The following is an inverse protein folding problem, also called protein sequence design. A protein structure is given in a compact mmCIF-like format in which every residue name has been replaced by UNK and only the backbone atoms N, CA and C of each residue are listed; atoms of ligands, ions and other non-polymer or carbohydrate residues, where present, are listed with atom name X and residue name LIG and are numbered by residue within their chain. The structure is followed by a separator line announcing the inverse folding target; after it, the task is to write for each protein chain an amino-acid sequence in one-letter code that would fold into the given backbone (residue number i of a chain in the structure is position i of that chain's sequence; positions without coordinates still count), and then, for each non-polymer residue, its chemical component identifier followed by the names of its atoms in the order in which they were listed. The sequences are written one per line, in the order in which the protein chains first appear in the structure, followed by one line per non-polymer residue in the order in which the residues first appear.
data_IF_491431381663
#
_entry.id   IF_491431381663
#
_cell.length_a   1.000
_cell.length_b   1.000
_cell.length_c   1.000
_cell.angle_alpha   90.00
_cell.angle_beta   90.00
_cell.angle_gamma   90.00
#
_symmetry.space_group_name_H-M   'P 1'
#
loop_
_entity.id
_entity.type
_entity.pdbx_description
1 polymer ?
#
# COMPACT_ATOMS: atom_id res chain seq x y z
N UNK A 1 -9.77 -7.93 -8.99
CA UNK A 1 -9.00 -8.43 -9.71
C UNK A 1 -8.46 -7.73 -11.05
N UNK A 2 -9.59 -8.08 -12.23
CA UNK A 2 -9.85 -7.97 -13.77
C UNK A 2 -10.25 -6.40 -13.65
N UNK A 3 -10.58 -5.49 -12.61
CA UNK A 3 -10.80 -4.02 -12.50
C UNK A 3 -9.24 -3.31 -12.98
N UNK A 4 -8.89 -4.34 -11.76
CA UNK A 4 -6.79 -3.45 -10.85
C UNK A 4 -6.19 -3.89 -12.56
N UNK A 5 -6.27 -5.18 -13.69
CA UNK A 5 -5.30 -5.93 -14.48
C UNK A 5 -5.87 -4.82 -15.65
N UNK A 6 -6.88 -4.22 -15.45
CA UNK A 6 -7.25 -3.37 -16.80
C UNK A 6 -6.58 -2.07 -16.37
N UNK A 7 -6.65 -1.49 -15.39
CA UNK A 7 -5.93 -0.16 -14.63
C UNK A 7 -4.58 -0.45 -14.95
N UNK A 8 -4.09 -1.03 -14.48
CA UNK A 8 -2.55 -1.22 -14.25
C UNK A 8 -1.63 -1.32 -16.10
N UNK A 9 -3.32 -1.91 -17.22
CA UNK A 9 -2.44 -1.93 -18.63
C UNK A 9 -2.79 -1.04 -19.29
N UNK A 10 -3.66 -0.14 -18.77
CA UNK A 10 -4.36 1.06 -19.15
C UNK A 10 -3.44 2.18 -18.75
N UNK A 11 -3.48 2.59 -17.45
CA UNK A 11 -2.31 3.98 -16.98
C UNK A 11 -0.66 3.57 -16.97
N UNK A 12 -0.22 2.07 -17.42
CA UNK A 12 1.53 1.87 -17.12
C UNK A 12 1.55 1.11 -18.65
N UNK A 13 0.68 0.71 -19.46
CA UNK A 13 1.18 -0.53 -20.62
C UNK A 13 1.87 -1.27 -19.88
N UNK A 14 1.81 -1.83 -18.09
CA UNK A 14 2.48 -3.54 -17.74
C UNK A 14 0.97 -4.35 -17.98
N UNK A 15 1.25 -5.43 -18.00
CA UNK A 15 0.50 -6.79 -18.08
C UNK A 15 1.14 -7.77 -18.12
N UNK A 16 0.18 -8.95 -17.60
CA UNK A 16 0.30 -9.91 -17.57
C UNK A 16 0.58 -10.35 -15.83
N UNK A 17 1.61 -11.24 -16.06
CA UNK A 17 2.28 -11.88 -14.16
C UNK A 17 1.45 -12.60 -13.55
N UNK A 18 1.36 -13.01 -12.54
CA UNK A 18 0.88 -13.72 -11.26
C UNK A 18 0.43 -12.21 -10.32
N UNK A 19 -0.93 -12.50 -9.82
CA UNK A 19 -1.47 -11.75 -8.94
C UNK A 19 -1.67 -12.09 -7.91
N UNK A 20 -1.57 -11.99 -6.81
CA UNK A 20 -2.04 -12.21 -5.31
C UNK A 20 -2.73 -10.86 -4.88
N UNK A 21 -3.95 -11.20 -4.31
CA UNK A 21 -4.84 -10.89 -3.56
C UNK A 21 -4.24 -9.77 -2.14
N UNK A 22 -3.39 -9.37 -1.94
CA UNK A 22 -2.92 -8.68 -0.51
C UNK A 22 -4.30 -7.98 0.28
N UNK A 23 -5.67 -8.27 0.10
CA UNK A 23 -6.82 -7.97 1.11
C UNK A 23 -7.18 -6.65 1.27
N UNK A 24 -7.93 -6.20 2.00
CA UNK A 24 -8.32 -4.72 1.80
C UNK A 24 -8.45 -3.86 2.74
N UNK A 25 -8.25 -2.73 3.35
CA UNK A 25 -8.48 -1.87 4.27
C UNK A 25 -9.69 -0.78 4.02
N UNK A 26 -9.43 -0.11 4.71
CA UNK A 26 -10.51 1.17 4.91
C UNK A 26 -9.53 2.39 4.73
N UNK A 27 -10.10 3.28 3.61
CA UNK A 27 -9.29 4.56 3.90
C UNK A 27 -9.27 5.63 4.60
N UNK A 28 -10.89 5.68 5.07
CA UNK A 28 -11.11 6.42 5.64
C UNK A 28 -12.52 6.33 6.50
N UNK A 29 -12.47 5.14 7.73
CA UNK A 29 -13.67 4.39 8.28
C UNK A 29 -14.59 5.43 9.25
N UNK A 30 -13.60 6.50 9.63
CA UNK A 30 -15.06 7.86 9.67
C UNK A 30 -15.90 8.59 8.82
N UNK A 31 -15.61 8.19 7.97
CA UNK A 31 -16.46 9.01 6.90
C UNK A 31 -17.19 8.26 5.89
N UNK A 32 -16.54 7.43 5.32
CA UNK A 32 -17.16 6.43 4.38
C UNK A 32 -16.22 4.60 4.91
N UNK A 33 -17.63 3.85 4.72
CA UNK A 33 -17.44 2.41 5.13
C UNK A 33 -16.38 1.86 3.50
N UNK A 34 -16.40 1.79 2.71
CA UNK A 34 -15.84 1.54 1.42
C UNK A 34 -14.75 0.44 2.09
N UNK A 35 -13.99 -0.30 1.06
CA UNK A 35 -12.79 -0.79 1.11
C UNK A 35 -11.98 -0.64 -0.20
N UNK A 36 -10.67 -0.35 -0.13
CA UNK A 36 -9.82 -0.16 -0.77
C UNK A 36 -9.39 -1.86 -0.90
N UNK A 37 -9.08 -2.72 -2.37
CA UNK A 37 -8.16 -3.85 -2.17
C UNK A 37 -7.25 -3.74 -3.00
N UNK A 38 -5.90 -4.15 -1.97
CA UNK A 38 -4.67 -4.04 -2.33
C UNK A 38 -4.43 -5.57 -3.45
N UNK A 39 -3.43 -5.26 -4.38
CA UNK A 39 -3.04 -6.48 -4.91
C UNK A 39 -1.90 -6.31 -5.33
N UNK A 40 -0.95 -7.58 -5.55
CA UNK A 40 0.25 -7.57 -5.97
C UNK A 40 0.41 -8.23 -7.35
N UNK A 41 0.80 -7.69 -8.28
CA UNK A 41 1.54 -8.39 -9.73
C UNK A 41 3.04 -8.35 -9.86
N UNK A 42 2.85 -9.48 -9.99
CA UNK A 42 4.57 -10.04 -10.46
C UNK A 42 5.03 -10.73 -11.92
N UNK A 43 5.78 -10.08 -12.16
CA UNK A 43 6.48 -10.46 -13.58
C UNK A 43 5.92 -9.72 -14.54
N UNK A 44 5.06 -8.96 -14.12
CA UNK A 44 4.61 -7.70 -15.58
C UNK A 44 5.41 -7.36 -16.91
N UNK A 45 5.26 -7.52 -17.88
CA UNK A 45 5.92 -6.34 -18.85
C UNK A 45 5.60 -5.68 -19.36
N UNK A 46 6.04 -4.63 -20.04
CA UNK A 46 5.48 -3.62 -20.56
C UNK A 46 5.07 -3.89 -22.16
N UNK A 47 4.15 -3.99 -22.57
CA UNK A 47 3.54 -4.88 -23.46
C UNK A 47 3.19 -4.16 -24.92
N UNK A 48 2.22 -3.09 -24.16
CA UNK A 48 0.97 -1.82 -24.63
C UNK A 48 1.55 -0.46 -24.67
N UNK A 49 1.10 0.01 -26.13
CA UNK A 49 1.21 1.42 -25.19
C UNK A 49 0.31 2.15 -24.27
N UNK A 50 0.74 3.24 -23.41
CA UNK A 50 -1.00 3.44 -22.51
C UNK A 50 -1.71 4.13 -22.97
N UNK A 51 -3.06 3.70 -22.46
CA UNK A 51 -4.25 4.16 -23.12
C UNK A 51 -5.26 5.00 -22.14
N UNK A 52 -4.50 6.14 -21.60
CA UNK A 52 -5.09 7.26 -21.32
C UNK A 52 -6.60 7.77 -21.46
N UNK A 53 -7.09 7.84 -20.54
CA UNK A 53 -8.89 8.80 -21.11
C UNK A 53 -8.46 10.11 -21.36
N UNK A 54 -9.05 10.81 -21.68
CA UNK A 54 -9.06 12.38 -22.31
C UNK A 54 -8.86 13.20 -20.76
N UNK A 55 -8.05 13.83 -20.71
CA UNK A 55 -7.26 14.55 -19.42
C UNK A 55 -6.91 14.29 -18.55
N UNK A 56 -6.39 12.74 -18.50
CA UNK A 56 -5.24 11.99 -17.69
C UNK A 56 -3.97 12.30 -18.13
N UNK A 57 -2.76 12.77 -17.38
CA UNK A 57 -1.58 13.33 -17.29
C UNK A 57 -0.81 12.12 -15.96
N UNK A 58 -0.46 10.54 -16.57
CA UNK A 58 0.09 10.20 -16.19
C UNK A 58 1.49 9.31 -16.16
N UNK A 59 2.33 9.93 -15.34
CA UNK A 59 3.51 9.87 -15.11
C UNK A 59 4.35 8.16 -14.43
N UNK A 60 4.73 7.27 -15.53
CA UNK A 60 5.23 6.22 -14.74
C UNK A 60 6.88 6.20 -14.36
N UNK A 61 7.05 5.82 -13.11
CA UNK A 61 8.06 5.60 -12.38
C UNK A 61 8.54 4.25 -11.83
N UNK A 62 9.45 3.53 -12.00
CA UNK A 62 10.35 2.62 -11.51
C UNK A 62 11.00 3.00 -10.44
N UNK A 63 11.06 2.10 -9.15
CA UNK A 63 11.73 2.54 -7.96
C UNK A 63 12.34 1.21 -7.80
N UNK A 64 13.41 1.24 -6.95
CA UNK A 64 14.16 -0.10 -5.90
C UNK A 64 13.57 0.07 -4.79
N UNK A 65 13.25 -0.81 -4.01
CA UNK A 65 12.46 -1.56 -2.84
C UNK A 65 13.93 -0.46 -1.88
N UNK A 66 14.96 0.24 -1.79
CA UNK A 66 15.42 1.07 -0.78
C UNK A 66 15.08 2.58 -0.92
N UNK A 67 15.22 2.50 -2.44
CA UNK A 67 13.90 4.06 -2.83
C UNK A 67 12.73 4.24 -2.42
N UNK A 68 12.01 3.09 -2.13
CA UNK A 68 10.92 3.38 -1.74
C UNK A 68 10.85 3.33 -0.21
N UNK A 69 11.68 2.70 0.96
CA UNK A 69 12.52 2.38 1.98
C UNK A 69 12.61 4.33 2.30
N UNK A 70 13.55 4.70 1.48
CA UNK A 70 13.88 5.68 2.17
C UNK A 70 12.63 7.03 1.55
N UNK A 71 12.19 6.89 0.63
CA UNK A 71 10.69 7.68 0.46
C UNK A 71 9.80 7.74 1.52
N UNK A 72 9.43 6.60 2.25
CA UNK A 72 8.60 6.64 3.39
C UNK A 72 9.44 7.29 4.38
N UNK A 73 10.42 6.94 4.84
CA UNK A 73 11.34 7.55 5.64
C UNK A 73 11.57 9.04 6.06
N UNK A 74 12.07 9.45 4.74
CA UNK A 74 12.36 11.25 4.70
C UNK A 74 10.62 11.72 4.78
N UNK A 75 9.72 10.90 4.40
CA UNK A 75 7.94 11.61 3.98
C UNK A 75 7.77 11.73 2.84
N UNK A 76 8.77 11.42 1.68
CA UNK A 76 8.24 12.12 0.38
C UNK A 76 7.34 11.68 -0.22
N UNK A 77 6.69 9.89 -0.12
CA UNK A 77 5.92 9.09 -0.32
C UNK A 77 4.77 9.24 0.72
N UNK A 78 4.07 9.61 0.61
CA UNK A 78 2.64 10.29 1.19
C UNK A 78 1.46 9.62 1.14
N UNK A 79 1.48 9.33 0.06
CA UNK A 79 0.31 7.85 -0.11
C UNK A 79 0.19 7.17 0.65
N UNK A 80 -1.04 6.98 1.70
CA UNK A 80 -1.33 6.02 2.55
C UNK A 80 -2.13 4.82 1.98
N UNK A 81 -2.50 4.59 1.07
CA UNK A 81 -2.88 3.64 0.30
C UNK A 81 -1.69 2.46 0.07
N UNK A 82 -0.95 3.32 -0.77
CA UNK A 82 0.33 3.13 -1.45
C UNK A 82 1.28 2.39 -0.12
N UNK A 83 1.70 3.48 0.86
CA UNK A 83 1.86 2.71 2.01
C UNK A 83 1.33 1.51 2.58
N UNK A 84 0.29 1.75 3.09
CA UNK A 84 -0.49 0.17 3.37
C UNK A 84 -0.08 -0.65 2.36
N UNK A 85 -0.37 -1.20 1.50
CA UNK A 85 -0.10 -2.17 0.53
C UNK A 85 1.11 -2.35 0.06
N UNK A 86 2.59 -1.24 0.30
CA UNK A 86 3.54 -1.98 0.31
C UNK A 86 4.23 -2.58 1.64
N UNK A 87 3.87 -2.09 2.45
CA UNK A 87 3.40 -2.80 4.15
C UNK A 87 3.17 -3.95 4.29
N UNK A 88 2.16 -4.41 3.13
CA UNK A 88 2.17 -5.69 3.47
C UNK A 88 3.04 -7.02 2.46
N UNK A 89 3.46 -6.04 1.56
CA UNK A 89 4.75 -7.00 0.91
C UNK A 89 5.81 -6.88 1.12
N UNK A 90 6.73 -5.99 1.45
CA UNK A 90 8.01 -5.53 2.20
C UNK A 90 8.09 -5.34 3.80
N UNK A 91 9.12 -5.72 3.84
CA UNK A 91 9.50 -5.50 5.39
C UNK A 91 10.58 -4.25 5.84
N UNK A 92 9.65 -3.13 6.07
CA UNK A 92 10.35 -2.09 5.57
C UNK A 92 11.76 -1.73 7.06
N UNK A 93 11.46 -2.57 8.08
CA UNK A 93 12.31 -2.79 9.50
C UNK A 93 11.81 -1.72 10.77
N UNK A 94 12.54 -1.96 11.10
CA UNK A 94 12.35 -0.58 12.52
C UNK A 94 13.17 0.33 11.82
N UNK A 95 12.62 1.44 12.01
CA UNK A 95 13.59 2.65 12.06
C UNK A 95 14.69 2.65 13.00
N UNK A 96 15.95 2.74 12.33
CA UNK A 96 17.06 2.83 13.74
C UNK A 96 16.80 3.94 14.64
N UNK A 97 16.13 5.05 14.34
CA UNK A 97 16.32 6.39 15.31
C UNK A 97 14.98 6.12 16.43
N UNK A 98 13.81 4.88 16.29
CA UNK A 98 12.58 4.42 16.76
C UNK A 98 13.20 3.31 17.75
N UNK A 99 14.54 2.99 18.18
CA UNK A 99 14.71 1.74 19.11
C UNK A 99 15.04 2.08 20.33
N UNK A 100 14.93 3.46 20.68
CA UNK A 100 15.12 3.80 22.20
C UNK A 100 13.81 4.54 22.79
N UNK A 101 12.95 4.58 22.04
CA UNK A 101 11.91 5.72 22.92
C UNK A 101 10.56 4.66 22.93
N UNK A 102 10.30 3.99 22.27
CA UNK A 102 8.94 3.19 22.63
C UNK A 102 8.74 2.03 23.32
N UNK A 103 8.56 2.46 24.80
CA UNK A 103 8.69 1.74 26.20
C UNK A 103 7.09 0.88 25.71
N UNK A 104 6.12 1.62 25.39
CA UNK A 104 4.55 1.65 25.38
C UNK A 104 3.95 2.68 24.32
N UNK A 105 2.96 2.43 23.13
CA UNK A 105 2.63 2.76 22.53
C UNK A 105 1.05 2.38 22.91
N UNK A 106 0.33 3.05 24.11
CA UNK A 106 -1.21 3.06 24.82
C UNK A 106 -2.27 3.44 23.14
N UNK A 107 -2.57 2.49 22.51
CA UNK A 107 -3.50 2.60 21.39
C UNK A 107 -5.08 3.32 22.21
N UNK A 108 -5.26 4.86 21.68
CA UNK A 108 -6.47 4.98 22.14
C UNK A 108 -7.71 3.63 22.19
N UNK A 109 -8.78 4.38 22.87
CA UNK A 109 -9.82 3.16 23.38
C UNK A 109 -10.69 2.73 21.97
N UNK A 110 -11.02 3.92 21.21
CA UNK A 110 -11.87 3.79 20.13
C UNK A 110 -10.91 2.90 18.84
N UNK A 111 -9.78 2.69 19.04
CA UNK A 111 -8.71 1.74 18.05
C UNK A 111 -8.77 0.36 18.52
N UNK A 112 -8.94 0.24 19.65
CA UNK A 112 -9.07 -1.18 20.22
C UNK A 112 -10.24 -1.98 20.12
N UNK A 113 -11.79 -1.42 19.68
CA UNK A 113 -12.73 -1.97 20.77
C UNK A 113 -13.55 -2.20 19.11
N UNK A 114 -13.15 -1.77 17.91
CA UNK A 114 -13.87 -1.95 16.51
C UNK A 114 -13.07 -3.04 15.74
N UNK A 115 -11.85 -2.80 15.50
CA UNK A 115 -10.95 -3.37 14.58
C UNK A 115 -9.99 -4.34 14.54
N UNK A 116 -9.78 -4.98 15.74
CA UNK A 116 -8.55 -5.84 15.87
C UNK A 116 -9.10 -6.90 16.72
N UNK A 117 -9.23 -8.00 16.29
CA UNK A 117 -9.74 -9.15 17.18
C UNK A 117 -8.82 -9.61 18.01
N UNK A 118 -9.80 -9.92 19.16
CA UNK A 118 -9.53 -9.98 20.74
C UNK A 118 -8.43 -10.53 20.92
N UNK A 119 -8.19 -11.28 20.36
CA UNK A 119 -6.20 -12.04 20.33
C UNK A 119 -5.22 -11.10 20.21
N UNK A 120 -5.30 -10.10 19.80
CA UNK A 120 -4.36 -9.24 19.12
C UNK A 120 -3.89 -8.33 20.18
N UNK A 121 -4.15 -8.21 21.81
CA UNK A 121 -4.10 -7.66 22.90
C UNK A 121 -2.24 -8.05 23.47
N UNK A 122 -1.58 -8.44 22.57
CA UNK A 122 -0.36 -8.52 23.31
C UNK A 122 0.48 -7.39 22.20
N UNK A 123 0.89 -6.73 22.39
CA UNK A 123 2.13 -5.58 22.10
C UNK A 123 2.96 -5.92 21.66
N UNK A 124 3.50 -5.45 20.26
CA UNK A 124 4.37 -5.50 19.66
C UNK A 124 5.07 -4.58 20.00
#
# INVERSE_FOLDING_TARGET
MLAAQRELKEETGYSGGHWDSLGAVQPNPAIHPHLCHHFLARGVTKKDARDLGQGEAIAVHLYTIDEIRSAIVDGSLRHVLAISALSRVFNFGRCPSWNHTLKQIELPPFLGGKYLPAKTRRAI
#
